data_IF_879384099350
#
_entry.id   IF_879384099350
#
_cell.length_a   1.000
_cell.length_b   1.000
_cell.length_c   1.000
_cell.angle_alpha   90.00
_cell.angle_beta   90.00
_cell.angle_gamma   90.00
#
_symmetry.space_group_name_H-M   'P 1'
#
loop_
_entity.id
_entity.type
_entity.pdbx_description
1 polymer ?
#
# COMPACT_ATOMS: atom_id res chain seq x y z
N UNK A 1 -0.86 -23.91 -10.38
CA UNK A 1 -1.21 -23.28 -10.74
C UNK A 1 -0.93 -22.06 -9.56
N UNK A 2 0.20 -21.02 -9.68
CA UNK A 2 0.82 -20.53 -7.79
C UNK A 2 0.18 -19.09 -8.35
N UNK A 3 -0.44 -18.60 -9.35
CA UNK A 3 -0.52 -16.93 -9.86
C UNK A 3 -1.86 -17.01 -10.64
N UNK A 4 -2.68 -16.01 -10.19
CA UNK A 4 -4.16 -16.14 -10.59
C UNK A 4 -4.26 -14.55 -10.50
N UNK A 5 -4.38 -14.05 -11.69
CA UNK A 5 -5.32 -12.51 -11.80
C UNK A 5 -6.43 -12.54 -12.71
N UNK A 6 -7.65 -12.04 -11.86
CA UNK A 6 -9.22 -12.11 -12.48
C UNK A 6 -9.10 -10.81 -13.53
N UNK A 7 -8.35 -9.83 -13.12
CA UNK A 7 -8.72 -8.85 -14.56
C UNK A 7 -9.36 -8.95 -15.49
N UNK A 8 -10.34 -8.14 -15.60
CA UNK A 8 -11.49 -7.73 -17.01
C UNK A 8 -11.94 -8.98 -17.00
N UNK A 9 -12.74 -9.72 -15.83
CA UNK A 9 -13.33 -11.00 -15.95
C UNK A 9 -14.99 -10.44 -16.64
N UNK A 10 -15.37 -10.59 -17.57
CA UNK A 10 -16.83 -10.00 -18.05
C UNK A 10 -17.81 -11.08 -17.25
N UNK A 11 -17.89 -12.08 -16.78
CA UNK A 11 -18.79 -13.11 -16.27
C UNK A 11 -18.59 -12.38 -14.65
N UNK A 12 -19.55 -12.67 -13.98
CA UNK A 12 -19.23 -12.70 -12.17
C UNK A 12 -18.68 -13.57 -11.70
N UNK A 13 -17.37 -12.68 -11.02
CA UNK A 13 -16.59 -13.98 -9.84
C UNK A 13 -17.17 -14.55 -8.94
N UNK A 14 -18.75 -14.01 -8.59
CA UNK A 14 -19.29 -15.16 -8.06
C UNK A 14 -19.88 -16.45 -8.20
N UNK A 15 -19.98 -16.64 -9.88
CA UNK A 15 -19.90 -17.62 -10.68
C UNK A 15 -18.93 -19.19 -10.52
N UNK A 16 -17.24 -18.19 -10.03
CA UNK A 16 -16.20 -19.05 -10.19
C UNK A 16 -16.06 -19.32 -8.73
N UNK A 17 -17.12 -19.22 -7.42
CA UNK A 17 -16.56 -19.32 -6.01
C UNK A 17 -16.94 -20.59 -5.75
N UNK A 18 -17.85 -21.52 -6.49
CA UNK A 18 -17.93 -22.82 -6.21
C UNK A 18 -16.99 -23.73 -6.49
N UNK A 19 -16.58 -23.31 -7.65
CA UNK A 19 -15.55 -23.85 -8.39
C UNK A 19 -13.86 -23.77 -7.54
N UNK A 20 -13.63 -22.51 -6.93
CA UNK A 20 -12.40 -21.88 -6.25
C UNK A 20 -12.86 -22.57 -4.84
N UNK A 21 -13.68 -22.97 -4.21
CA UNK A 21 -13.75 -23.79 -2.73
C UNK A 21 -13.79 -25.27 -3.20
N UNK A 22 -14.50 -25.33 -4.25
CA UNK A 22 -13.97 -27.58 -4.18
C UNK A 22 -12.88 -27.92 -4.83
N UNK A 23 -12.01 -26.85 -5.50
CA UNK A 23 -10.92 -27.47 -6.15
C UNK A 23 -9.97 -26.92 -4.85
N UNK A 24 -9.82 -26.63 -3.97
CA UNK A 24 -9.20 -25.73 -3.19
C UNK A 24 -8.03 -24.92 -3.78
N UNK A 25 -8.51 -24.27 -4.65
CA UNK A 25 -7.80 -23.01 -5.23
C UNK A 25 -6.57 -22.43 -4.52
N UNK A 26 -7.26 -21.99 -3.45
CA UNK A 26 -6.47 -21.10 -2.35
C UNK A 26 -5.00 -21.81 -1.82
N UNK A 27 -5.03 -23.17 -1.57
CA UNK A 27 -4.27 -23.72 -0.76
C UNK A 27 -3.01 -23.71 -1.82
N UNK A 28 -2.69 -23.35 -2.99
CA UNK A 28 -1.30 -23.52 -4.04
C UNK A 28 -1.00 -22.28 -4.67
N UNK A 29 -1.86 -21.30 -3.85
CA UNK A 29 -2.15 -19.66 -4.61
C UNK A 29 -0.59 -19.10 -3.51
N UNK A 30 0.51 -18.52 -4.64
CA UNK A 30 1.13 -17.80 -4.26
C UNK A 30 0.98 -16.57 -4.57
N UNK A 31 0.25 -15.64 -5.78
CA UNK A 31 0.09 -14.64 -6.23
C UNK A 31 -1.50 -14.82 -6.64
N UNK A 32 -2.50 -13.47 -5.93
CA UNK A 32 -3.52 -13.16 -6.55
C UNK A 32 -3.50 -11.46 -6.74
N UNK A 33 -4.29 -11.18 -7.64
CA UNK A 33 -4.84 -10.06 -7.63
C UNK A 33 -6.30 -10.01 -8.35
N UNK A 34 -6.83 -8.97 -7.55
CA UNK A 34 -8.21 -9.36 -7.66
C UNK A 34 -8.61 -7.23 -7.95
N UNK A 35 -7.67 -6.35 -7.90
CA UNK A 35 -7.68 -5.30 -8.48
C UNK A 35 -9.14 -4.52 -9.14
N UNK A 36 -9.51 -3.30 -8.39
CA UNK A 36 -10.51 -3.21 -9.17
C UNK A 36 -12.08 -3.95 -9.36
N UNK A 37 -12.21 -5.44 -8.86
CA UNK A 37 -13.73 -5.97 -8.69
C UNK A 37 -14.45 -5.80 -7.67
N UNK A 38 -15.23 -4.44 -7.55
CA UNK A 38 -16.22 -3.97 -7.43
C UNK A 38 -17.77 -4.66 -7.37
N UNK A 39 -17.79 -5.88 -8.26
CA UNK A 39 -18.61 -7.06 -7.93
C UNK A 39 -18.49 -7.56 -6.56
N UNK A 40 -17.41 -7.71 -6.03
CA UNK A 40 -17.27 -9.07 -4.78
C UNK A 40 -17.95 -8.31 -3.74
N UNK A 41 -18.73 -8.66 -3.07
CA UNK A 41 -19.35 -8.59 -1.60
C UNK A 41 -17.80 -8.90 -0.76
N UNK A 42 -18.47 -8.48 0.28
CA UNK A 42 -17.11 -8.75 1.73
C UNK A 42 -17.52 -10.45 1.42
N UNK A 43 -18.33 -11.01 1.43
CA UNK A 43 -18.20 -12.30 1.94
C UNK A 43 -17.87 -13.52 0.82
N UNK A 44 -17.27 -12.69 -0.39
CA UNK A 44 -17.17 -13.21 -1.86
C UNK A 44 -15.82 -13.54 -1.18
N UNK A 45 -15.18 -12.08 -1.08
CA UNK A 45 -13.58 -11.47 -0.06
C UNK A 45 -13.02 -12.99 0.63
N UNK A 46 -13.82 -13.03 1.83
CA UNK A 46 -13.74 -13.92 2.87
C UNK A 46 -13.38 -15.53 1.91
N UNK A 47 -14.61 -15.76 1.14
CA UNK A 47 -14.28 -17.03 0.81
C UNK A 47 -12.93 -17.33 -0.40
N UNK A 48 -12.78 -16.21 -1.13
CA UNK A 48 -11.25 -16.56 -1.86
C UNK A 48 -10.10 -16.51 -1.32
N UNK A 49 -10.11 -15.83 -0.08
CA UNK A 49 -8.68 -15.89 0.80
C UNK A 49 -9.09 -16.63 2.07
N UNK A 50 -9.95 -17.68 1.72
CA UNK A 50 -10.29 -18.67 3.14
C UNK A 50 -8.85 -20.10 2.47
N UNK A 51 -7.97 -20.28 3.89
CA UNK A 51 -7.12 -21.00 3.78
C UNK A 51 -5.99 -20.94 2.26
N UNK A 52 -5.30 -19.55 2.55
CA UNK A 52 -4.18 -19.43 1.61
C UNK A 52 -2.77 -19.27 2.15
N UNK A 53 -2.49 -20.40 2.04
CA UNK A 53 -1.00 -20.56 3.67
C UNK A 53 0.30 -20.32 2.83
N UNK A 54 -0.15 -19.95 0.96
CA UNK A 54 1.47 -20.17 0.30
C UNK A 54 1.07 -18.85 -0.14
N UNK A 55 0.06 -17.90 0.48
CA UNK A 55 -0.09 -16.40 -0.46
C UNK A 55 1.07 -15.85 -0.43
N UNK A 56 1.91 -14.93 -1.29
CA UNK A 56 2.74 -14.38 -1.33
C UNK A 56 2.73 -12.61 -1.49
N UNK A 57 1.82 -12.71 -2.83
CA UNK A 57 1.42 -11.65 -3.00
C UNK A 57 0.03 -11.32 -3.01
N UNK A 58 -0.61 -10.47 -2.64
CA UNK A 58 -2.05 -10.32 -2.96
C UNK A 58 -2.01 -8.28 -3.06
N UNK A 59 -2.91 -8.32 -4.34
CA UNK A 59 -3.46 -7.21 -5.13
C UNK A 59 -5.36 -7.17 -4.58
N UNK A 60 -5.83 -5.99 -3.84
CA UNK A 60 -6.71 -5.69 -3.75
C UNK A 60 -7.07 -3.88 -3.89
N UNK A 61 -6.37 -3.69 -4.80
CA UNK A 61 -6.42 -2.07 -4.85
C UNK A 61 -7.84 -1.84 -5.52
N UNK A 62 -8.73 -0.85 -5.18
CA UNK A 62 -9.38 -0.21 -5.70
C UNK A 62 -11.02 -1.22 -5.54
N UNK A 63 -10.68 -2.22 -4.27
CA UNK A 63 -12.16 -2.95 -4.52
C UNK A 63 -12.81 -1.88 -3.08
N UNK A 64 -14.32 -1.48 -3.42
CA UNK A 64 -14.86 -0.51 -2.43
C UNK A 64 -15.44 -1.16 -0.95
N UNK A 65 -15.37 -3.00 -1.33
CA UNK A 65 -15.77 -3.82 -0.40
C UNK A 65 -14.58 -4.22 0.83
N UNK A 66 -13.48 -4.12 0.58
CA UNK A 66 -12.88 -4.06 1.22
C UNK A 66 -12.54 -3.59 2.56
N UNK A 67 -12.32 -4.29 3.78
CA UNK A 67 -12.65 -3.14 4.94
C UNK A 67 -11.12 -4.13 5.94
N UNK A 68 -11.40 -3.36 6.99
CA UNK A 68 -10.32 -4.14 8.39
C UNK A 68 -10.36 -5.79 8.22
N UNK A 69 -12.08 -5.97 8.88
CA UNK A 69 -11.68 -7.35 8.82
C UNK A 69 -11.41 -8.39 7.70
N UNK A 70 -10.87 -7.99 6.84
CA UNK A 70 -10.49 -8.75 5.61
C UNK A 70 -8.88 -8.49 5.62
N UNK A 71 -8.29 -7.57 6.12
CA UNK A 71 -7.06 -7.23 6.26
C UNK A 71 -6.46 -8.40 7.12
N UNK A 72 -7.24 -8.03 8.25
CA UNK A 72 -6.94 -8.67 9.82
C UNK A 72 -6.79 -10.64 9.76
N UNK A 73 -8.27 -10.84 8.89
CA UNK A 73 -7.97 -12.23 7.99
C UNK A 73 -6.72 -12.25 7.22
N UNK A 74 -6.65 -11.88 6.23
CA UNK A 74 -5.33 -12.44 5.16
C UNK A 74 -4.30 -12.49 5.74
N UNK A 75 -3.68 -11.37 7.16
CA UNK A 75 -2.40 -11.49 7.98
C UNK A 75 -2.92 -12.08 8.88
N UNK A 76 -3.61 -13.74 9.15
CA UNK A 76 -3.51 -14.80 9.91
C UNK A 76 -3.89 -16.06 8.82
N UNK A 77 -4.34 -15.60 7.69
CA UNK A 77 -4.30 -16.88 6.65
C UNK A 77 -2.91 -16.83 5.91
N UNK A 78 -2.25 -16.04 5.12
CA UNK A 78 -1.26 -15.61 4.75
C UNK A 78 0.24 -15.36 5.48
N UNK A 79 0.91 -16.69 6.17
CA UNK A 79 2.16 -16.38 6.98
C UNK A 79 3.16 -15.91 5.88
N UNK A 80 3.25 -16.57 4.40
CA UNK A 80 4.06 -16.35 3.62
C UNK A 80 3.87 -15.09 2.98
N UNK A 81 3.31 -13.89 4.06
CA UNK A 81 2.79 -13.11 2.67
C UNK A 81 4.07 -12.07 2.75
N UNK A 82 4.15 -11.18 1.69
CA UNK A 82 5.51 -10.50 1.19
C UNK A 82 4.76 -9.09 0.83
N UNK A 83 3.56 -9.11 -0.16
CA UNK A 83 3.38 -8.07 -0.66
C UNK A 83 1.73 -7.92 -0.88
N UNK A 84 1.14 -6.75 0.26
CA UNK A 84 0.16 -6.27 0.03
C UNK A 84 -0.21 -4.84 -0.65
N UNK A 85 -1.24 -4.87 -1.40
CA UNK A 85 -1.71 -3.65 -2.36
C UNK A 85 -3.29 -3.51 -1.44
N UNK A 86 -3.17 -2.36 -0.74
CA UNK A 86 -4.89 -1.78 -0.17
C UNK A 86 -5.25 -0.59 -0.75
N UNK A 87 -4.58 0.49 -1.77
CA UNK A 87 -4.35 1.46 -2.78
C UNK A 87 -6.22 1.53 -2.78
N UNK A 88 -6.53 2.57 -2.55
CA UNK A 88 -7.79 3.39 -2.44
C UNK A 88 -9.23 2.48 -1.97
N UNK A 89 -8.81 1.90 -1.19
CA UNK A 89 -9.49 0.58 -0.19
C UNK A 89 -10.11 2.01 0.99
N UNK A 90 -11.12 2.43 0.47
CA UNK A 90 -11.01 3.28 1.30
C UNK A 90 -11.87 3.10 2.80
N UNK A 91 -12.78 1.79 3.20
CA UNK A 91 -12.74 1.37 4.50
C UNK A 91 -11.73 0.68 5.24
N UNK A 92 -10.30 0.86 4.87
CA UNK A 92 -9.09 0.09 5.47
C UNK A 92 -8.48 1.55 6.65
N UNK A 93 -8.70 1.39 7.53
CA UNK A 93 -8.55 2.37 8.70
C UNK A 93 -6.63 1.95 9.72
N UNK A 94 -6.75 2.54 10.56
CA UNK A 94 -5.83 2.39 11.50
C UNK A 94 -5.47 1.19 12.16
N UNK A 95 -6.57 0.33 12.32
CA UNK A 95 -7.08 -0.98 12.65
C UNK A 95 -6.17 -1.69 11.98
N UNK A 96 -6.84 -2.13 10.47
CA UNK A 96 -5.50 -2.29 9.37
C UNK A 96 -3.86 -2.39 9.70
N UNK A 97 -4.12 -1.03 9.49
CA UNK A 97 -2.31 -1.10 9.92
C UNK A 97 -1.69 -1.29 11.27
N UNK A 98 -1.98 -0.99 11.98
CA UNK A 98 -1.99 -1.34 13.49
C UNK A 98 -2.47 -2.90 13.81
N UNK A 99 -2.70 -3.75 13.39
CA UNK A 99 -2.38 -5.45 13.09
C UNK A 99 -1.31 -5.73 11.98
N UNK A 100 -1.25 -5.24 10.79
CA UNK A 100 -0.34 -5.62 9.90
C UNK A 100 0.90 -5.74 10.78
N UNK A 101 1.61 -4.46 11.52
CA UNK A 101 2.80 -3.82 12.29
C UNK A 101 2.68 -4.81 13.49
N UNK A 102 2.05 -5.10 14.12
CA UNK A 102 1.65 -6.00 15.30
C UNK A 102 2.16 -7.79 14.84
N UNK A 103 1.98 -8.39 13.46
CA UNK A 103 2.03 -9.16 13.07
C UNK A 103 3.20 -9.94 13.06
N UNK A 104 4.13 -10.12 13.96
CA UNK A 104 5.37 -10.18 14.01
C UNK A 104 6.08 -12.03 13.05
N UNK A 105 4.65 -12.46 12.85
CA UNK A 105 5.19 -13.30 11.65
C UNK A 105 5.03 -13.23 10.42
N UNK A 106 4.73 -12.09 10.30
CA UNK A 106 4.35 -11.09 8.57
C UNK A 106 6.39 -11.01 8.22
N UNK A 107 6.51 -11.52 7.25
CA UNK A 107 7.86 -10.74 6.48
C UNK A 107 7.26 -9.70 5.32
N UNK A 108 6.04 -8.92 5.52
CA UNK A 108 5.75 -8.11 4.77
C UNK A 108 7.32 -7.09 4.21
N UNK A 109 7.16 -6.96 2.68
CA UNK A 109 8.84 -6.27 1.75
C UNK A 109 7.50 -5.12 1.36
N UNK A 110 6.17 -5.23 0.71
CA UNK A 110 5.76 -4.29 0.18
C UNK A 110 4.70 -4.16 0.86
N UNK A 111 4.04 -2.81 1.09
CA UNK A 111 2.33 -2.37 1.19
C UNK A 111 2.41 -1.09 0.91
N UNK A 112 0.57 -1.34 0.11
CA UNK A 112 0.62 0.32 -0.57
C UNK A 112 -0.72 0.11 0.52
N UNK A 113 -1.00 1.50 0.38
CA UNK A 113 -1.65 2.17 1.78
C UNK A 113 -2.51 3.72 1.04
N UNK A 114 -2.02 3.99 -0.10
CA UNK A 114 -2.58 5.06 -0.82
C UNK A 114 -3.96 5.31 -0.69
N UNK A 115 -4.72 6.17 -0.41
CA UNK A 115 -6.07 6.35 -0.38
C UNK A 115 -6.49 5.71 0.55
N UNK A 116 -6.15 5.14 1.38
CA UNK A 116 -7.01 4.67 2.59
C UNK A 116 -7.38 5.39 3.72
N UNK A 117 -8.12 4.97 4.62
CA UNK A 117 -8.35 6.16 5.69
C UNK A 117 -7.78 6.15 6.63
N UNK A 118 -6.34 5.49 6.58
CA UNK A 118 -5.69 5.98 7.44
C UNK A 118 -5.32 7.53 8.05
N UNK A 119 -4.73 7.38 9.43
CA UNK A 119 -4.84 8.21 10.36
C UNK A 119 -3.56 8.46 11.12
N UNK A 120 -2.88 10.11 11.64
CA UNK A 120 -2.06 9.96 12.62
C UNK A 120 -2.03 8.78 13.75
N UNK A 121 -2.85 8.44 14.29
CA UNK A 121 -2.99 7.40 15.45
C UNK A 121 -2.61 5.99 15.46
N UNK A 122 -2.62 5.89 13.56
CA UNK A 122 -1.66 4.24 13.26
C UNK A 122 -0.24 4.45 13.84
N UNK A 123 0.37 5.81 13.42
CA UNK A 123 1.67 5.99 13.70
C UNK A 123 2.17 6.11 14.89
N UNK A 124 0.93 6.52 15.74
CA UNK A 124 0.98 6.39 17.14
C UNK A 124 1.10 4.79 17.77
N UNK A 125 -0.02 4.11 17.46
CA UNK A 125 0.00 2.96 17.88
C UNK A 125 1.39 2.05 17.03
N UNK A 126 1.63 2.45 15.92
CA UNK A 126 2.97 1.76 15.50
C UNK A 126 3.91 1.95 16.20
N UNK A 127 4.42 2.64 16.61
CA UNK A 127 5.62 3.70 17.45
C UNK A 127 5.54 2.92 18.73
N UNK A 128 4.33 2.59 18.84
CA UNK A 128 4.62 2.02 20.31
C UNK A 128 4.98 0.00 20.31
N UNK A 129 5.31 -0.47 18.91
CA UNK A 129 5.48 -1.66 18.84
C UNK A 129 6.92 -1.88 18.69
N UNK A 130 7.32 -2.83 19.49
CA UNK A 130 9.10 -3.19 19.44
C UNK A 130 9.71 -2.99 18.48
N UNK A 131 9.53 -3.61 17.10
CA UNK A 131 9.53 -3.74 15.46
C UNK A 131 8.93 -3.63 14.81
N UNK A 132 8.41 -2.96 14.54
CA UNK A 132 7.04 -3.06 13.36
C UNK A 132 7.54 -3.46 12.06
N UNK A 133 7.01 -4.43 11.14
CA UNK A 133 7.62 -4.34 9.37
C UNK A 133 8.49 -4.54 9.58
N UNK A 134 9.52 -5.60 9.83
CA UNK A 134 11.27 -5.47 9.70
C UNK A 134 11.35 -5.49 8.56
N UNK A 135 10.68 -6.12 7.63
CA UNK A 135 11.05 -6.31 6.27
C UNK A 135 10.90 -5.62 5.25
N UNK A 136 10.52 -4.43 5.95
CA UNK A 136 9.30 -3.88 4.65
C UNK A 136 10.49 -2.69 4.05
N UNK A 137 10.25 -3.12 3.10
CA UNK A 137 11.01 -2.12 1.79
C UNK A 137 10.53 -1.44 0.79
N UNK A 138 9.25 -1.78 0.46
CA UNK A 138 8.55 -0.17 0.20
C UNK A 138 7.21 -0.27 0.85
N UNK A 139 6.73 0.99 0.74
CA UNK A 139 5.60 1.63 1.37
C UNK A 139 5.12 2.71 0.47
N UNK A 140 4.07 2.20 0.15
CA UNK A 140 3.02 3.36 -0.82
C UNK A 140 2.42 4.04 0.14
N UNK A 141 1.87 5.57 0.71
CA UNK A 141 1.75 6.14 1.36
C UNK A 141 0.89 7.66 0.66
N UNK A 142 0.80 7.45 -0.75
CA UNK A 142 0.38 8.83 -1.40
C UNK A 142 -1.00 8.54 -1.23
N UNK A 143 -1.38 9.99 -1.41
CA UNK A 143 -2.59 10.34 -1.41
C UNK A 143 -3.50 10.61 0.40
N UNK A 144 -2.60 10.34 0.94
CA UNK A 144 -2.54 10.39 2.73
C UNK A 144 -3.30 11.75 3.09
N UNK A 145 -3.70 12.72 2.46
CA UNK A 145 -3.21 14.36 2.58
C UNK A 145 -4.29 14.63 3.69
N UNK A 146 -4.56 13.58 4.92
CA UNK A 146 -5.22 13.77 6.74
C UNK A 146 -4.44 13.94 7.44
N UNK A 147 -2.90 12.73 7.19
CA UNK A 147 -1.64 12.83 8.02
C UNK A 147 -1.26 13.48 7.70
N UNK A 148 -0.39 14.37 8.67
CA UNK A 148 1.03 15.18 8.88
C UNK A 148 2.10 14.85 8.80
N UNK A 149 2.92 15.32 7.52
CA UNK A 149 4.29 14.63 7.31
C UNK A 149 5.37 14.14 8.55
N UNK A 150 4.77 15.23 9.59
CA UNK A 150 5.79 14.28 10.78
C UNK A 150 5.32 13.21 11.13
N UNK A 151 4.04 12.33 11.23
CA UNK A 151 3.72 11.53 11.72
C UNK A 151 4.34 10.17 10.80
N UNK A 152 3.97 10.66 9.09
CA UNK A 152 4.09 9.47 8.44
C UNK A 152 5.97 9.89 8.55
N UNK A 153 6.82 10.56 8.53
CA UNK A 153 8.59 10.34 9.31
C UNK A 153 9.06 9.76 10.35
N UNK A 154 7.59 9.41 11.29
CA UNK A 154 7.93 8.96 12.55
C UNK A 154 7.65 7.24 12.49
N UNK A 155 6.59 7.33 11.74
CA UNK A 155 6.30 5.92 11.14
C UNK A 155 7.74 5.06 10.07
N UNK A 156 8.02 6.07 9.42
CA UNK A 156 9.38 5.68 8.04
C UNK A 156 10.34 4.97 8.94
N UNK A 157 10.83 6.22 10.24
CA UNK A 157 11.90 5.77 10.78
C UNK A 157 12.49 4.78 11.35
N UNK A 158 11.08 3.77 11.87
CA UNK A 158 11.35 2.97 12.97
C UNK A 158 11.02 1.31 11.63
N UNK A 159 10.76 1.59 10.58
CA UNK A 159 10.91 0.56 9.27
C UNK A 159 12.33 0.62 8.94
N UNK A 160 13.52 -0.04 9.57
CA UNK A 160 14.79 -0.20 9.31
C UNK A 160 15.46 -0.74 7.93
N UNK A 161 14.63 -1.51 7.36
CA UNK A 161 15.07 -2.18 5.56
C UNK A 161 14.12 -1.36 4.77
N UNK A 162 13.30 0.15 4.71
CA UNK A 162 12.99 0.44 3.74
C UNK A 162 13.83 0.97 2.55
N UNK A 163 14.00 0.37 1.34
CA UNK A 163 14.43 0.78 0.21
C UNK A 163 13.89 2.23 -0.88
N UNK A 164 12.66 1.71 -0.59
CA UNK A 164 11.69 2.40 -1.52
C UNK A 164 10.78 3.20 -1.27
N UNK A 165 10.64 4.45 -0.13
CA UNK A 165 9.67 5.01 0.37
C UNK A 165 8.54 6.01 -0.89
N UNK A 166 7.41 5.69 -1.21
CA UNK A 166 6.62 6.51 -1.87
C UNK A 166 5.92 7.68 -0.76
N UNK A 167 6.40 8.64 -0.34
CA UNK A 167 5.88 9.86 0.26
C UNK A 167 4.69 10.94 -0.11
N UNK A 168 3.74 10.79 0.58
CA UNK A 168 3.00 12.05 0.24
C UNK A 168 3.92 13.52 1.38
N UNK A 169 3.77 14.38 -0.18
CA UNK A 169 4.74 16.11 0.75
C UNK A 169 6.27 15.46 1.08
N UNK A 170 6.77 16.34 0.12
CA UNK A 170 8.22 16.43 -0.08
C UNK A 170 8.91 17.88 1.38
N UNK A 171 7.97 18.53 1.18
CA UNK A 171 8.68 19.73 1.90
C UNK A 171 9.49 20.09 3.01
N UNK A 172 9.33 18.14 3.38
CA UNK A 172 9.67 18.37 5.05
C UNK A 172 10.40 17.12 5.48
N UNK A 173 10.90 16.38 4.02
CA UNK A 173 11.33 14.87 3.99
C UNK A 173 13.18 14.96 4.97
N UNK A 174 13.09 13.76 6.03
CA UNK A 174 14.22 13.83 6.79
C UNK A 174 15.39 13.41 5.97
N UNK A 175 16.21 14.41 5.83
CA UNK A 175 18.09 13.80 5.42
C UNK A 175 18.65 12.90 6.49
N UNK A 176 17.42 12.38 7.19
CA UNK A 176 18.16 11.06 8.20
C UNK A 176 17.83 9.41 8.17
N UNK A 177 16.97 9.30 7.04
CA UNK A 177 16.84 8.04 6.66
C UNK A 177 17.69 7.17 5.71
N UNK A 178 18.39 6.27 6.45
CA UNK A 178 19.42 5.49 6.00
C UNK A 178 18.53 4.69 5.04
N UNK A 179 19.09 4.53 3.64
CA UNK A 179 18.74 4.16 2.42
C UNK A 179 17.51 4.29 1.18
N UNK A 180 16.98 5.53 1.73
CA UNK A 180 16.19 6.07 0.87
C UNK A 180 16.60 6.09 -0.95
N UNK A 181 16.54 5.64 -1.69
CA UNK A 181 16.79 5.32 -3.35
C UNK A 181 15.62 5.25 -4.48
N UNK A 182 14.54 5.34 -3.65
CA UNK A 182 13.00 5.39 -4.75
C UNK A 182 12.34 6.72 -4.18
N UNK A 183 11.70 7.49 -4.80
CA UNK A 183 10.31 8.31 -4.28
C UNK A 183 9.87 8.34 -5.44
N UNK A 184 8.12 8.10 -5.75
CA UNK A 184 7.13 8.51 -6.57
C UNK A 184 6.18 9.64 -6.14
N UNK A 185 6.38 10.49 -7.25
CA UNK A 185 5.57 11.72 -6.83
C UNK A 185 4.45 12.24 -7.62
N UNK A 186 4.12 11.13 -8.21
CA UNK A 186 2.78 10.81 -9.02
C UNK A 186 1.90 11.37 -7.93
N UNK A 187 0.58 12.44 -8.84
CA UNK A 187 -0.50 12.68 -7.82
C UNK A 187 0.40 13.60 -6.31
N UNK A 188 1.41 14.24 -6.35
CA UNK A 188 1.72 15.01 -5.43
C UNK A 188 1.35 16.77 -6.23
N UNK A 189 0.89 17.64 -5.56
CA UNK A 189 0.76 18.94 -6.62
C UNK A 189 1.28 20.06 -5.62
N UNK A 190 2.00 19.65 -4.88
CA UNK A 190 2.76 20.92 -3.53
C UNK A 190 4.08 20.60 -3.93
N UNK A 191 4.86 19.90 -4.63
CA UNK A 191 6.43 19.59 -4.44
C UNK A 191 7.14 21.00 -5.60
N UNK A 192 8.34 21.62 -4.47
CA UNK A 192 8.98 22.50 -4.50
C UNK A 192 10.22 22.14 -5.34
N UNK A 193 10.85 22.31 -6.39
CA UNK A 193 12.30 22.27 -6.75
C UNK A 193 13.00 22.06 -5.79
N UNK A 194 12.93 23.24 -5.03
CA UNK A 194 13.89 23.79 -3.73
C UNK A 194 13.61 22.27 -2.66
N UNK A 195 12.59 21.48 -2.55
CA UNK A 195 12.76 20.26 -1.54
C UNK A 195 13.07 19.02 -2.76
N UNK A 196 13.34 18.66 -3.75
CA UNK A 196 13.93 17.74 -4.74
C UNK A 196 15.19 18.37 -4.39
N UNK A 197 15.91 19.09 -4.36
CA UNK A 197 17.12 19.93 -4.34
C UNK A 197 17.82 19.46 -3.12
N UNK A 198 16.90 19.51 -2.00
CA UNK A 198 17.18 18.76 -0.69
C UNK A 198 17.39 17.68 -0.14
N UNK A 199 16.24 16.67 -1.19
CA UNK A 199 15.93 15.18 -1.06
C UNK A 199 17.25 14.65 -1.86
N UNK A 200 18.01 15.47 -2.75
CA UNK A 200 18.75 14.59 -3.56
C UNK A 200 20.44 14.94 -3.24
N UNK A 201 20.26 16.19 -2.60
CA UNK A 201 21.74 16.67 -1.71
C UNK A 201 21.96 15.49 -0.64
N UNK A 202 20.55 15.14 -0.10
CA UNK A 202 20.62 14.26 1.34
C UNK A 202 20.75 12.88 0.96
N UNK A 203 20.65 12.67 -0.37
CA UNK A 203 20.24 10.87 -0.46
C UNK A 203 20.80 10.69 -2.16
N UNK A 204 21.87 10.48 -2.55
CA UNK A 204 22.47 10.93 -4.16
C UNK A 204 22.20 9.89 -4.61
N UNK A 205 22.11 8.72 -4.15
CA UNK A 205 21.26 7.65 -5.09
C UNK A 205 20.00 7.34 -5.11
N UNK A 206 18.73 8.09 -4.42
CA UNK A 206 17.48 8.64 -5.06
C UNK A 206 16.93 8.71 -6.26
N UNK A 207 16.15 8.06 -6.62
CA UNK A 207 15.87 7.66 -7.95
C UNK A 207 14.10 8.51 -7.72
N UNK A 208 14.07 9.83 -8.26
CA UNK A 208 12.36 10.70 -7.79
C UNK A 208 11.66 10.19 -9.51
N UNK A 209 10.47 10.00 -9.40
CA UNK A 209 9.65 9.78 -10.57
C UNK A 209 8.70 10.50 -10.17
N UNK A 210 7.73 10.87 -11.39
CA UNK A 210 6.39 11.50 -11.21
C UNK A 210 6.88 13.41 -10.77
N UNK A 211 7.68 13.57 -10.66
CA UNK A 211 8.05 14.82 -10.72
C UNK A 211 7.98 15.62 -12.21
N UNK A 212 7.22 16.68 -12.56
CA UNK A 212 7.11 17.88 -13.34
C UNK A 212 7.92 19.27 -13.47
N UNK A 213 8.56 19.73 -12.26
CA UNK A 213 8.97 21.06 -12.49
C UNK A 213 7.97 21.79 -11.51
N UNK A 214 8.52 22.90 -11.25
CA UNK A 214 7.76 23.72 -10.37
C UNK A 214 6.39 24.26 -11.27
N UNK A 215 5.41 24.06 -11.61
CA UNK A 215 4.20 24.30 -12.44
C UNK A 215 4.33 25.75 -12.51
N UNK A 216 5.19 26.75 -13.42
CA UNK A 216 4.44 28.16 -14.16
C UNK A 216 3.28 28.13 -13.78
N UNK A 217 2.79 29.10 -13.07
CA UNK A 217 1.02 30.00 -12.99
C UNK A 217 0.18 28.95 -14.23
N UNK A 218 -0.99 28.96 -13.37
CA UNK A 218 -2.36 28.66 -13.58
C UNK A 218 -2.86 29.08 -14.69
N UNK A 219 -2.67 29.92 -15.78
CA UNK A 219 -2.89 30.83 -16.44
C UNK A 219 -3.82 30.40 -17.89
N UNK A 220 -3.39 29.12 -18.47
CA UNK A 220 -3.31 28.61 -19.80
C UNK A 220 -4.69 27.42 -20.17
N UNK A 221 -4.75 27.02 -18.70
CA UNK A 221 -6.11 26.21 -18.67
C UNK A 221 -7.11 25.88 -19.75
N UNK A 222 -7.26 27.62 -20.00
CA UNK A 222 -8.90 28.18 -20.24
C UNK A 222 -8.84 28.22 -22.32
N UNK A 223 -7.96 27.07 -23.10
CA UNK A 223 -7.97 27.62 -24.27
C UNK A 223 -7.52 26.11 -25.03
N UNK A 224 -8.58 25.17 -25.23
CA UNK A 224 -8.95 24.71 -26.51
C UNK A 224 -10.01 23.78 -26.35
N UNK A 225 -10.84 24.02 -27.75
CA UNK A 225 -12.05 23.19 -27.67
C UNK A 225 -12.12 22.00 -28.27
#
# INVERSE_FOLDING_TARGET
MDNISLKGLEAPVTSLLPAWTRQKVGTHLTDLNLASLNQLTSSDLFTLLHNVPQLQVLNVSYITAWHDGHTVHIVQQAPHLRELHLEWCQHVTDVSVTHIANARNLRLECLGLTGTAMTSAACDRVDALPSPLPNLQVLDIRGLSYIADADLFAFLKRCKNINRELVHGIAKMPTSLPHFAYLDLSWVDDVMTTDIAAAVSAHPLLTIKGYFGDLYDDSDKYHEH
#
